data_IF_709806339249
#
_entry.id   IF_709806339249
#
_cell.length_a   1.000
_cell.length_b   1.000
_cell.length_c   1.000
_cell.angle_alpha   90.00
_cell.angle_beta   90.00
_cell.angle_gamma   90.00
#
_symmetry.space_group_name_H-M   'P 1'
#
loop_
_entity.id
_entity.type
_entity.pdbx_description
1 polymer ?
#
# COMPACT_ATOMS: atom_id res chain seq x y z
N UNK A 1 -12.43 -20.34 2.39
CA UNK A 1 -12.98 -19.80 3.95
C UNK A 1 -14.26 -18.64 3.41
N UNK A 2 -15.31 -19.40 3.74
CA UNK A 2 -16.78 -17.88 3.44
C UNK A 2 -16.01 -16.52 3.89
N UNK A 3 -16.29 -15.57 3.10
CA UNK A 3 -15.61 -14.31 3.41
C UNK A 3 -17.02 -13.79 4.89
N UNK A 4 -17.74 -14.32 4.55
CA UNK A 4 -18.95 -13.73 5.49
C UNK A 4 -18.36 -14.11 6.78
N UNK A 5 -18.13 -14.98 7.69
CA UNK A 5 -17.58 -14.80 9.14
C UNK A 5 -16.93 -13.98 9.70
N UNK A 6 -16.06 -13.37 8.15
CA UNK A 6 -15.25 -11.67 8.85
C UNK A 6 -16.08 -10.55 8.84
N UNK A 7 -17.15 -10.27 8.40
CA UNK A 7 -17.75 -9.58 8.23
C UNK A 7 -19.22 -8.95 8.50
N UNK A 8 -19.73 -7.92 8.91
CA UNK A 8 -20.98 -7.72 9.64
C UNK A 8 -21.71 -7.42 8.52
N UNK A 9 -22.80 -8.00 8.39
CA UNK A 9 -23.77 -7.56 7.33
C UNK A 9 -25.04 -6.34 7.79
N UNK A 10 -24.86 -5.53 6.99
CA UNK A 10 -26.49 -4.78 7.90
C UNK A 10 -26.99 -4.46 6.75
N UNK A 11 -28.32 -4.97 6.22
CA UNK A 11 -29.38 -5.21 5.39
C UNK A 11 -30.11 -4.35 5.43
N UNK A 12 -29.98 -2.83 5.72
CA UNK A 12 -30.66 -1.59 5.66
C UNK A 12 -30.23 -0.39 4.66
N UNK A 13 -30.87 0.30 4.65
CA UNK A 13 -30.34 2.04 3.60
C UNK A 13 -29.46 2.49 3.91
N UNK A 14 -28.27 3.05 3.67
CA UNK A 14 -27.49 3.79 3.68
C UNK A 14 -28.00 5.12 5.46
N UNK A 15 -26.85 5.19 6.20
CA UNK A 15 -27.39 6.04 7.11
C UNK A 15 -25.96 6.58 7.79
N UNK A 16 -25.80 7.60 7.55
CA UNK A 16 -24.39 8.38 7.72
C UNK A 16 -23.67 7.99 9.70
N UNK A 17 -24.97 7.42 10.31
CA UNK A 17 -24.06 6.60 11.19
C UNK A 17 -23.22 5.43 11.22
N UNK A 18 -23.59 4.80 10.21
CA UNK A 18 -23.03 3.86 9.86
C UNK A 18 -21.61 3.57 9.44
N UNK A 19 -21.08 5.05 9.33
CA UNK A 19 -20.14 5.63 9.41
C UNK A 19 -18.94 5.44 10.77
N UNK A 20 -19.73 5.31 11.59
CA UNK A 20 -19.16 5.08 12.94
C UNK A 20 -17.94 4.38 13.36
N UNK A 21 -16.84 5.07 13.58
CA UNK A 21 -15.61 4.20 14.32
C UNK A 21 -14.65 3.56 12.95
N UNK A 22 -15.41 3.92 11.62
CA UNK A 22 -14.87 3.65 10.11
C UNK A 22 -13.27 4.84 10.15
N UNK A 23 -12.06 3.98 9.27
CA UNK A 23 -11.10 4.59 8.74
C UNK A 23 -10.71 5.18 7.19
N UNK A 24 -11.78 3.86 6.67
CA UNK A 24 -12.15 4.06 5.35
C UNK A 24 -13.14 3.73 5.16
N UNK A 25 -13.54 4.10 3.33
CA UNK A 25 -14.98 3.71 2.99
C UNK A 25 -14.75 3.23 1.92
N UNK A 26 -15.41 2.54 1.34
CA UNK A 26 -15.54 2.25 0.20
C UNK A 26 -16.80 2.23 -0.48
N UNK A 27 -17.61 3.29 -1.13
CA UNK A 27 -18.60 3.09 -1.77
C UNK A 27 -18.90 2.97 -2.96
N UNK A 28 -19.96 1.74 -3.39
CA UNK A 28 -20.03 0.44 -4.89
C UNK A 28 -21.53 0.92 -4.65
N UNK A 29 -22.13 1.79 -4.72
CA UNK A 29 -23.60 1.77 -4.79
C UNK A 29 -23.98 2.93 -6.13
N UNK A 30 -25.18 3.06 -6.27
CA UNK A 30 -25.98 3.95 -6.97
C UNK A 30 -25.47 5.36 -6.73
N UNK A 31 -24.99 6.24 -8.12
CA UNK A 31 -24.13 7.74 -7.35
C UNK A 31 -24.85 8.61 -6.62
N UNK A 32 -26.29 8.41 -6.45
CA UNK A 32 -26.90 8.99 -5.17
C UNK A 32 -26.40 9.24 -4.06
N UNK A 33 -26.64 7.22 -3.39
CA UNK A 33 -25.72 6.64 -2.09
C UNK A 33 -24.31 6.98 -2.22
N UNK A 34 -23.48 6.81 -3.26
CA UNK A 34 -22.54 7.23 -3.30
C UNK A 34 -22.29 8.72 -3.05
N UNK A 35 -22.79 9.91 -3.13
CA UNK A 35 -22.65 11.04 -2.99
C UNK A 35 -23.29 11.41 -1.41
N UNK A 36 -23.86 10.53 -1.01
CA UNK A 36 -24.40 10.89 0.48
C UNK A 36 -23.71 9.88 1.38
N UNK A 37 -22.68 9.28 0.87
CA UNK A 37 -21.17 7.93 1.87
C UNK A 37 -20.48 9.45 1.45
N UNK A 38 -20.71 10.08 0.80
CA UNK A 38 -19.46 10.77 0.49
C UNK A 38 -19.21 12.15 1.04
N UNK A 39 -20.68 12.73 0.97
CA UNK A 39 -20.55 13.86 2.39
C UNK A 39 -20.75 13.33 3.65
N UNK A 40 -21.15 12.92 3.85
CA UNK A 40 -21.02 11.48 5.40
C UNK A 40 -19.42 11.41 5.97
N UNK A 41 -18.57 10.66 4.63
CA UNK A 41 -17.37 10.49 5.22
C UNK A 41 -16.34 11.93 4.98
N UNK A 42 -17.13 13.00 4.31
CA UNK A 42 -16.02 14.45 4.67
C UNK A 42 -16.34 14.88 5.80
N UNK A 43 -17.66 14.93 6.28
CA UNK A 43 -17.59 15.39 7.22
C UNK A 43 -17.00 15.10 8.46
N UNK A 44 -16.25 13.98 8.55
CA UNK A 44 -15.85 12.77 9.55
C UNK A 44 -14.01 12.85 9.30
N UNK A 45 -13.80 13.22 7.92
CA UNK A 45 -12.35 12.87 7.65
C UNK A 45 -11.97 11.89 7.16
N UNK A 46 -13.08 11.20 6.58
CA UNK A 46 -12.83 9.70 6.06
C UNK A 46 -12.32 9.55 5.10
N UNK A 47 -10.96 8.88 4.28
CA UNK A 47 -11.00 8.86 2.90
C UNK A 47 -12.24 7.56 2.19
N UNK A 48 -12.04 8.09 1.21
CA UNK A 48 -13.54 7.65 0.27
C UNK A 48 -12.89 6.84 -1.19
N UNK A 49 -13.36 5.37 -1.38
CA UNK A 49 -12.68 4.70 -2.11
C UNK A 49 -14.60 4.78 -3.33
N UNK A 50 -14.53 5.22 -4.16
CA UNK A 50 -15.82 5.27 -4.84
C UNK A 50 -15.41 4.53 -6.03
N UNK A 51 -16.14 3.28 -6.14
CA UNK A 51 -16.40 2.48 -6.93
C UNK A 51 -17.18 2.88 -8.09
N UNK A 52 -16.56 3.03 -9.19
CA UNK A 52 -16.83 3.59 -10.89
C UNK A 52 -17.82 4.92 -10.78
N UNK A 53 -17.21 5.89 -9.67
CA UNK A 53 -17.82 7.26 -9.57
C UNK A 53 -16.29 8.01 -9.07
N UNK A 54 -15.53 7.95 -9.66
CA UNK A 54 -14.52 9.13 -9.44
C UNK A 54 -14.91 10.36 -8.99
N UNK A 55 -15.95 10.77 -9.13
CA UNK A 55 -16.18 12.43 -8.73
C UNK A 55 -17.01 12.40 -7.07
N UNK A 56 -16.67 11.43 -6.48
CA UNK A 56 -16.80 11.54 -5.11
C UNK A 56 -15.61 10.89 -4.00
N UNK A 57 -14.76 10.20 -5.27
CA UNK A 57 -13.44 9.02 -4.67
C UNK A 57 -12.54 10.59 -3.90
N UNK A 58 -12.07 10.42 -2.39
CA UNK A 58 -10.82 11.05 -1.97
C UNK A 58 -9.84 9.82 -1.40
N UNK A 59 -9.75 9.22 -2.24
CA UNK A 59 -8.91 8.20 -2.27
C UNK A 59 -8.98 6.98 -3.57
N UNK A 60 -7.64 6.70 -4.06
CA UNK A 60 -7.80 5.54 -5.02
C UNK A 60 -7.13 4.59 -4.81
N UNK A 61 -7.58 3.33 -5.32
CA UNK A 61 -6.61 1.74 -5.51
C UNK A 61 -5.44 1.90 -6.36
N UNK A 62 -4.49 1.24 -6.13
CA UNK A 62 -3.36 1.53 -7.16
C UNK A 62 -2.90 -0.05 -7.26
N UNK A 63 -1.71 0.31 -8.19
CA UNK A 63 -0.95 -1.22 -8.32
C UNK A 63 -0.30 -1.26 -7.24
N UNK A 64 -0.16 -2.39 -6.22
CA UNK A 64 0.87 -3.01 -5.18
C UNK A 64 1.65 -3.73 -5.20
N UNK A 65 2.69 -3.99 -5.32
CA UNK A 65 3.84 -4.79 -5.26
C UNK A 65 4.19 -5.14 -3.83
N UNK A 66 4.07 -6.62 -3.24
CA UNK A 66 4.74 -6.74 -2.12
C UNK A 66 5.68 -8.06 -2.43
N UNK A 67 7.12 -7.90 -1.51
CA UNK A 67 7.87 -8.68 -2.12
C UNK A 67 8.27 -8.84 -0.34
N UNK A 68 8.21 -9.77 0.54
CA UNK A 68 8.44 -10.23 1.75
C UNK A 68 7.53 -8.85 2.86
N UNK A 69 8.74 -8.05 3.09
CA UNK A 69 8.62 -6.48 3.91
C UNK A 69 8.87 -5.41 2.88
N UNK A 70 9.23 -5.50 1.91
CA UNK A 70 9.24 -4.42 1.39
C UNK A 70 7.92 -4.08 0.54
N UNK A 71 7.06 -3.18 0.24
CA UNK A 71 6.22 -2.73 -0.68
C UNK A 71 6.11 -1.55 -1.79
N UNK A 72 5.74 -1.36 -2.79
CA UNK A 72 5.53 -0.44 -3.41
C UNK A 72 4.33 -0.40 -4.11
N UNK A 73 3.58 1.09 -3.86
CA UNK A 73 2.20 1.13 -4.49
C UNK A 73 2.36 2.39 -5.36
N UNK A 74 1.63 2.43 -6.85
CA UNK A 74 1.52 2.99 -8.25
C UNK A 74 0.73 3.54 -7.86
N UNK A 75 0.32 4.86 -7.97
CA UNK A 75 -0.67 5.69 -8.58
C UNK A 75 -0.67 6.27 -10.25
N UNK A 76 -1.24 6.27 -10.68
CA UNK A 76 -1.95 7.16 -11.90
C UNK A 76 -2.84 8.32 -10.95
N UNK A 77 -2.88 8.76 -9.63
CA UNK A 77 -3.98 9.44 -9.12
C UNK A 77 -5.51 9.09 -9.67
N UNK A 78 -5.67 8.07 -9.99
CA UNK A 78 -6.96 7.44 -10.66
C UNK A 78 -7.32 7.84 -12.04
N UNK A 79 -6.53 8.39 -12.94
CA UNK A 79 -6.32 8.86 -14.56
C UNK A 79 -5.99 7.77 -15.34
N UNK A 80 -5.70 6.63 -14.98
CA UNK A 80 -5.27 5.56 -15.98
C UNK A 80 -5.18 4.15 -14.70
N UNK A 81 -5.81 3.41 -14.00
CA UNK A 81 -6.05 2.33 -13.78
C UNK A 81 -5.13 1.14 -14.36
N UNK A 82 -5.39 0.87 -15.21
CA UNK A 82 -4.78 -0.27 -16.10
C UNK A 82 -3.25 0.01 -16.61
N UNK A 83 -2.84 1.07 -16.66
CA UNK A 83 -1.46 1.74 -16.52
C UNK A 83 -0.68 1.68 -15.27
N UNK A 84 -1.28 1.91 -14.14
CA UNK A 84 -0.36 1.69 -12.90
C UNK A 84 -0.80 0.07 -12.24
N UNK A 85 -1.63 -0.92 -13.23
CA UNK A 85 -1.37 -2.46 -13.10
C UNK A 85 -0.32 -2.75 -13.80
N UNK A 86 -0.44 -2.04 -14.99
CA UNK A 86 1.14 -2.81 -16.10
C UNK A 86 2.57 -2.14 -15.41
N UNK A 87 2.90 -1.06 -14.62
CA UNK A 87 3.48 -0.58 -13.79
C UNK A 87 4.05 -1.66 -12.87
N UNK A 88 2.89 -1.82 -11.93
CA UNK A 88 3.22 -3.42 -11.06
C UNK A 88 3.75 -4.45 -11.70
N UNK A 89 3.01 -4.89 -12.70
CA UNK A 89 3.70 -5.80 -13.18
C UNK A 89 4.93 -6.34 -13.61
N UNK A 90 5.56 -4.92 -14.57
CA UNK A 90 6.88 -4.85 -14.80
C UNK A 90 7.79 -4.41 -13.44
N UNK A 91 7.59 -3.97 -12.74
CA UNK A 91 8.28 -4.07 -11.27
C UNK A 91 8.51 -5.60 -10.65
N UNK A 92 7.06 -6.06 -10.59
CA UNK A 92 7.34 -7.79 -9.87
C UNK A 92 7.76 -8.04 -10.21
N UNK A 93 8.60 -8.34 -12.03
CA UNK A 93 9.12 -9.24 -12.68
C UNK A 93 10.62 -8.81 -12.87
N UNK A 94 10.91 -7.63 -12.29
CA UNK A 94 12.46 -7.33 -12.26
C UNK A 94 12.54 -6.93 -11.18
N UNK A 95 12.10 -6.69 -9.33
CA UNK A 95 12.38 -7.25 -8.35
C UNK A 95 12.93 -8.03 -7.80
N UNK A 96 14.05 -8.47 -7.46
CA UNK A 96 14.53 -10.15 -6.79
C UNK A 96 13.91 -10.72 -5.92
N UNK A 97 13.70 -12.04 -6.10
CA UNK A 97 13.08 -12.63 -5.43
C UNK A 97 13.26 -12.45 -4.02
N UNK A 98 14.30 -12.43 -3.46
CA UNK A 98 15.30 -12.37 -2.06
C UNK A 98 15.53 -10.52 -1.74
N UNK A 99 14.36 -9.84 -1.91
CA UNK A 99 14.33 -8.89 -1.16
C UNK A 99 13.33 -8.89 0.07
N UNK A 100 13.03 -10.00 0.86
CA UNK A 100 13.44 -9.83 2.08
C UNK A 100 14.53 -10.29 2.71
N UNK A 101 15.48 -10.72 2.39
CA UNK A 101 16.95 -11.49 2.46
C UNK A 101 17.84 -9.64 2.67
N UNK A 102 17.46 -8.39 1.94
CA UNK A 102 17.84 -7.23 1.28
C UNK A 102 17.53 -6.30 2.83
N UNK A 103 16.14 -7.02 3.48
CA UNK A 103 15.54 -6.10 4.82
C UNK A 103 16.12 -6.77 5.87
N UNK A 104 16.58 -7.90 6.12
CA UNK A 104 16.92 -8.89 6.61
C UNK A 104 18.40 -8.01 7.35
N UNK A 105 19.48 -7.51 6.52
CA UNK A 105 20.65 -7.10 6.18
C UNK A 105 20.61 -5.80 6.44
N UNK A 106 19.48 -5.10 5.96
CA UNK A 106 19.90 -3.53 6.21
C UNK A 106 19.15 -3.56 7.40
N UNK A 107 18.52 -4.27 8.16
CA UNK A 107 17.84 -4.37 9.30
C UNK A 107 19.21 -4.31 10.44
N UNK A 108 19.86 -5.79 10.38
CA UNK A 108 21.04 -5.89 11.34
C UNK A 108 21.53 -4.64 10.98
N UNK A 109 22.57 -4.17 10.09
CA UNK A 109 23.05 -2.88 9.72
C UNK A 109 22.95 -1.93 10.30
N UNK A 110 21.68 -1.71 9.99
CA UNK A 110 20.94 -0.54 10.69
C UNK A 110 20.82 -0.33 12.46
N UNK A 111 21.44 -1.52 12.98
CA UNK A 111 21.22 -1.71 14.32
C UNK A 111 22.72 -1.34 15.09
N UNK A 112 23.30 -2.46 14.33
CA UNK A 112 24.87 -2.30 14.17
C UNK A 112 25.70 -0.35 14.25
N UNK A 113 24.96 0.34 13.24
CA UNK A 113 25.46 2.08 13.23
C UNK A 113 24.76 2.60 14.21
N UNK A 114 23.88 2.77 14.90
CA UNK A 114 22.87 3.09 15.60
C UNK A 114 23.81 3.00 17.22
N UNK A 115 24.21 1.48 17.82
CA UNK A 115 24.88 1.16 18.32
C UNK A 115 26.82 2.28 18.44
N UNK A 116 27.33 1.88 16.65
CA UNK A 116 28.61 2.77 16.90
C UNK A 116 28.47 4.21 16.28
N UNK A 117 27.34 4.81 16.23
CA UNK A 117 27.44 6.10 16.00
C UNK A 117 27.80 6.60 14.14
N UNK A 118 27.62 5.65 13.55
CA UNK A 118 27.95 5.79 11.92
C UNK A 118 27.42 6.83 11.34
N UNK A 119 28.12 7.70 11.01
CA UNK A 119 27.84 9.09 10.11
C UNK A 119 26.86 8.49 9.38
N UNK A 120 25.59 9.72 8.89
CA UNK A 120 24.42 9.77 8.13
C UNK A 120 24.67 9.33 6.76
N UNK A 121 25.84 10.18 6.43
CA UNK A 121 26.60 10.49 4.84
C UNK A 121 27.02 8.94 4.53
N UNK A 122 27.47 8.02 5.43
CA UNK A 122 28.90 6.59 5.05
C UNK A 122 27.33 5.39 5.10
N UNK A 123 26.11 5.73 5.58
CA UNK A 123 24.92 4.34 5.70
C UNK A 123 25.34 4.14 4.50
N UNK A 124 24.31 4.85 3.45
CA UNK A 124 24.48 4.42 1.90
C UNK A 124 25.00 3.45 0.85
N UNK A 125 26.73 4.63 1.05
CA UNK A 125 27.46 3.38 0.84
C UNK A 125 27.73 2.01 1.44
N UNK A 126 27.56 1.97 2.45
CA UNK A 126 28.09 0.85 3.24
C UNK A 126 26.55 -0.14 2.96
N UNK A 127 25.63 0.10 2.88
CA UNK A 127 24.77 -0.76 2.67
C UNK A 127 24.41 -1.25 1.27
N UNK A 128 25.20 -0.53 0.07
CA UNK A 128 25.25 -0.88 -1.00
C UNK A 128 26.06 -1.98 -1.15
N UNK A 129 27.18 -1.86 -0.66
CA UNK A 129 28.22 -2.73 -0.41
C UNK A 129 28.17 -3.76 -0.05
N UNK A 130 27.14 -4.09 1.17
CA UNK A 130 26.91 -5.63 2.17
C UNK A 130 25.83 -6.32 0.97
N UNK A 131 25.23 -4.76 0.30
CA UNK A 131 24.13 -6.00 -0.86
C UNK A 131 24.92 -6.43 -1.67
N UNK A 132 26.13 -5.88 -2.13
CA UNK A 132 26.96 -6.57 -3.38
C UNK A 132 27.62 -7.93 -2.98
N UNK A 133 27.65 -7.90 -1.83
CA UNK A 133 28.49 -8.81 -0.97
C UNK A 133 27.31 -10.00 -1.05
N UNK A 134 25.89 -10.60 -1.10
CA UNK A 134 25.40 -10.80 -1.13
C UNK A 134 25.30 -11.72 -1.97
N UNK A 135 25.25 -10.47 -3.51
CA UNK A 135 25.33 -11.50 -4.73
C UNK A 135 26.64 -12.36 -4.95
N UNK A 136 27.74 -11.41 -4.59
CA UNK A 136 28.96 -11.89 -5.48
C UNK A 136 29.27 -13.09 -4.04
N UNK A 137 28.33 -13.65 -2.94
CA UNK A 137 28.84 -15.19 -2.81
C UNK A 137 27.69 -16.00 -3.33
N UNK A 138 27.31 -15.84 -3.80
CA UNK A 138 26.03 -16.48 -4.98
C UNK A 138 26.13 -17.45 -6.05
N UNK A 139 27.41 -16.44 -6.71
CA UNK A 139 27.27 -16.97 -7.71
C UNK A 139 28.97 -17.32 -7.86
N UNK A 140 29.23 -18.14 -6.99
CA UNK A 140 30.78 -19.57 -6.91
C UNK A 140 29.77 -20.77 -6.07
#
# INVERSE_FOLDING_TARGET
PAIRDKVTVIEQPFRPAHLAGARWVVAAATPEVNRDVAAAAAARGLFVNAVDDPSVATAYLGGVVRRGPVEIAISTGGLAPALAGLLREALEAILPHDLDEWTVIATRIRSEWKRDRVPMTERRPLLLRALERLYAGATA
#
